data_IF_247762358177
#
_entry.id   IF_247762358177
#
_cell.length_a   1.000
_cell.length_b   1.000
_cell.length_c   1.000
_cell.angle_alpha   90.00
_cell.angle_beta   90.00
_cell.angle_gamma   90.00
#
_symmetry.space_group_name_H-M   'P 1'
#
loop_
_entity.id
_entity.type
_entity.pdbx_description
1 polymer ?
#
# COMPACT_ATOMS: atom_id res chain seq x y z
N UNK A 1 -23.20 12.97 -8.25
CA UNK A 1 -21.27 13.42 -8.08
C UNK A 1 -20.66 12.80 -8.94
N UNK A 2 -18.93 12.72 -8.83
CA UNK A 2 -18.67 12.22 -9.50
C UNK A 2 -18.08 10.85 -9.93
N UNK A 3 -19.01 10.27 -9.30
CA UNK A 3 -18.97 9.01 -9.44
C UNK A 3 -20.29 8.48 -10.16
N UNK A 4 -21.46 9.47 -10.01
CA UNK A 4 -22.15 9.06 -11.28
C UNK A 4 -21.63 9.74 -12.72
N UNK A 5 -21.34 10.68 -12.51
CA UNK A 5 -20.36 10.68 -14.03
C UNK A 5 -19.60 9.86 -14.53
N UNK A 6 -19.07 9.43 -13.51
CA UNK A 6 -17.66 8.13 -13.98
C UNK A 6 -18.39 6.97 -14.74
N UNK A 7 -19.87 6.64 -13.70
CA UNK A 7 -20.57 5.22 -14.17
C UNK A 7 -21.00 5.44 -15.24
N UNK A 8 -22.20 6.50 -15.46
CA UNK A 8 -22.72 6.95 -17.16
C UNK A 8 -21.33 6.88 -18.02
N UNK A 9 -20.13 7.54 -17.90
CA UNK A 9 -19.16 6.92 -19.19
C UNK A 9 -18.52 5.77 -19.35
N UNK A 10 -18.53 4.88 -18.15
CA UNK A 10 -17.47 3.78 -18.21
C UNK A 10 -18.32 2.90 -17.43
N UNK A 11 -18.91 2.04 -18.50
CA UNK A 11 -20.30 1.14 -18.48
C UNK A 11 -18.76 -0.67 -17.91
N UNK A 12 -19.12 -1.32 -16.61
CA UNK A 12 -18.15 -2.10 -15.97
C UNK A 12 -17.37 -1.87 -15.43
N UNK A 13 -17.11 -0.26 -14.90
CA UNK A 13 -16.09 -0.61 -14.05
C UNK A 13 -16.38 -0.17 -12.75
N UNK A 14 -15.77 -0.08 -11.60
CA UNK A 14 -15.89 0.19 -10.20
C UNK A 14 -15.09 1.42 -9.97
N UNK A 15 -15.44 2.14 -9.32
CA UNK A 15 -14.39 3.42 -8.56
C UNK A 15 -14.11 3.24 -7.08
N UNK A 16 -13.05 2.94 -6.63
CA UNK A 16 -12.33 2.43 -5.64
C UNK A 16 -11.82 3.87 -5.48
N UNK A 17 -11.90 4.84 -4.08
CA UNK A 17 -10.94 5.91 -3.47
C UNK A 17 -9.93 5.28 -2.72
N UNK A 18 -8.82 5.79 -2.99
CA UNK A 18 -7.18 5.63 -2.17
C UNK A 18 -7.05 6.71 -1.60
N UNK A 19 -7.87 6.90 -0.30
CA UNK A 19 -7.58 8.28 0.57
C UNK A 19 -6.47 8.40 0.81
N UNK A 20 -5.63 7.44 1.26
CA UNK A 20 -4.03 7.47 1.86
C UNK A 20 -3.49 8.28 0.87
N UNK A 21 -3.93 7.95 -0.40
CA UNK A 21 -2.67 8.59 -1.36
C UNK A 21 -3.20 10.41 -1.85
N UNK A 22 -4.35 10.82 -1.32
CA UNK A 22 -5.03 11.82 -1.76
C UNK A 22 -4.39 13.27 -0.79
N UNK A 23 -4.01 13.79 -1.60
CA UNK A 23 -3.25 15.51 -1.19
C UNK A 23 -4.42 16.72 -1.55
N UNK A 24 -4.66 17.46 -0.22
CA UNK A 24 -4.95 18.84 -0.03
C UNK A 24 -4.42 20.01 -0.26
N UNK A 25 -5.07 20.66 -0.69
CA UNK A 25 -4.33 22.36 -0.65
C UNK A 25 -5.59 23.02 0.47
N UNK A 26 -5.20 23.51 1.75
CA UNK A 26 -6.24 24.49 2.63
C UNK A 26 -5.36 26.06 2.38
N UNK A 27 -6.15 26.74 2.55
CA UNK A 27 -6.04 27.78 2.98
C UNK A 27 -6.60 28.17 4.01
N UNK A 28 -5.29 28.46 5.03
CA UNK A 28 -5.75 28.78 6.45
C UNK A 28 -5.62 30.14 6.69
N UNK A 29 -7.00 30.56 7.29
CA UNK A 29 -7.43 32.44 7.70
C UNK A 29 -7.22 32.69 9.11
N UNK A 30 -6.39 31.82 9.42
CA UNK A 30 -7.00 32.13 11.04
C UNK A 30 -5.33 32.66 11.85
N UNK A 31 -4.40 33.03 11.09
CA UNK A 31 -3.14 33.05 11.50
C UNK A 31 -2.87 34.64 10.97
N UNK A 32 -1.61 35.54 11.19
CA UNK A 32 -1.50 37.03 10.39
C UNK A 32 -1.24 37.20 8.94
N UNK A 33 -0.55 36.05 8.56
CA UNK A 33 -0.69 35.80 7.49
C UNK A 33 -1.33 34.76 6.46
N UNK A 34 -2.78 34.72 5.57
CA UNK A 34 -2.70 33.89 4.75
C UNK A 34 -1.80 33.26 4.39
N UNK A 35 -1.64 31.45 4.71
CA UNK A 35 -0.87 30.41 4.38
C UNK A 35 -1.59 29.52 3.93
N UNK A 36 -1.17 28.79 2.69
CA UNK A 36 -1.74 27.34 2.29
C UNK A 36 -0.97 26.58 2.53
N UNK A 37 -1.29 25.53 3.06
CA UNK A 37 -1.10 23.98 3.57
C UNK A 37 -1.20 22.85 2.66
N UNK A 38 -0.63 22.68 1.87
CA UNK A 38 -0.53 21.78 1.06
C UNK A 38 -0.43 20.00 2.17
N UNK A 39 -1.07 19.29 2.42
CA UNK A 39 -1.18 18.42 3.46
C UNK A 39 -2.17 16.78 2.55
N UNK A 40 -2.08 15.75 3.52
CA UNK A 40 -2.64 14.79 2.84
C UNK A 40 -4.25 14.72 2.83
N UNK A 41 -5.06 14.36 2.83
CA UNK A 41 -6.60 13.79 2.84
C UNK A 41 -6.64 13.80 4.37
N UNK A 42 -6.09 13.11 5.20
CA UNK A 42 -6.05 12.54 6.62
C UNK A 42 -5.78 13.97 7.51
N UNK A 43 -4.65 14.60 7.42
CA UNK A 43 -4.33 15.74 7.80
C UNK A 43 -5.56 17.09 7.49
N UNK A 44 -5.85 16.93 6.58
CA UNK A 44 -7.39 18.22 6.26
C UNK A 44 -8.22 17.73 7.07
N UNK A 45 -9.32 16.43 7.04
CA UNK A 45 -9.77 16.05 7.68
C UNK A 45 -9.97 16.82 9.63
N UNK A 46 -8.83 16.08 9.78
CA UNK A 46 -8.24 16.70 11.17
C UNK A 46 -8.14 17.96 11.63
N UNK A 47 -7.78 18.77 10.59
CA UNK A 47 -7.71 20.18 10.40
C UNK A 47 -9.15 20.96 10.39
N UNK A 48 -9.94 20.37 10.04
CA UNK A 48 -11.62 20.88 9.75
C UNK A 48 -12.04 20.55 10.67
N UNK A 49 -11.98 20.23 12.14
CA UNK A 49 -12.46 20.11 13.10
C UNK A 49 -12.18 20.99 14.02
N UNK A 50 -11.49 21.53 13.98
CA UNK A 50 -10.59 22.70 14.61
C UNK A 50 -11.25 23.99 14.06
N UNK A 51 -12.03 23.93 12.99
CA UNK A 51 -12.97 25.11 12.64
C UNK A 51 -14.22 25.40 14.01
N UNK A 52 -15.10 24.32 14.54
CA UNK A 52 -15.93 23.91 15.04
C UNK A 52 -15.55 23.67 16.49
N UNK A 53 -13.90 23.55 17.25
CA UNK A 53 -13.96 23.38 18.12
C UNK A 53 -12.41 23.70 18.87
N UNK A 54 -11.83 24.41 19.68
CA UNK A 54 -10.61 25.24 19.78
C UNK A 54 -9.26 24.07 19.95
N UNK A 55 -10.11 23.26 20.93
CA UNK A 55 -9.54 21.97 21.70
C UNK A 55 -10.18 20.59 21.70
N UNK A 56 -9.66 19.69 21.18
CA UNK A 56 -9.61 18.02 20.74
C UNK A 56 -9.07 17.20 21.31
N UNK A 57 -9.36 16.32 22.02
CA UNK A 57 -8.41 15.16 22.21
C UNK A 57 -8.26 14.46 21.04
N UNK A 58 -6.86 13.41 20.80
CA UNK A 58 -6.85 12.71 20.05
C UNK A 58 -8.43 11.55 19.67
N UNK A 59 -8.48 10.93 21.15
CA UNK A 59 -9.59 9.55 20.99
C UNK A 59 -10.85 10.59 19.86
N UNK A 60 -11.49 11.59 20.39
CA UNK A 60 -12.48 12.06 19.95
C UNK A 60 -12.16 12.74 18.04
N UNK A 61 -10.96 12.95 17.77
CA UNK A 61 -10.49 13.12 16.52
C UNK A 61 -10.52 11.63 15.50
N UNK A 62 -9.79 10.97 15.92
CA UNK A 62 -10.03 9.24 15.48
C UNK A 62 -11.55 9.08 15.35
N UNK A 63 -12.38 8.94 16.33
CA UNK A 63 -13.97 8.95 16.64
C UNK A 63 -14.85 9.44 15.40
N UNK A 64 -14.63 10.62 15.68
CA UNK A 64 -15.07 11.77 14.19
C UNK A 64 -14.76 11.71 12.81
N UNK A 65 -13.37 11.07 12.50
CA UNK A 65 -12.77 11.20 10.98
C UNK A 65 -12.99 9.72 10.75
N UNK A 66 -13.22 8.53 11.80
CA UNK A 66 -13.00 7.25 11.41
C UNK A 66 -11.73 6.61 10.67
N UNK A 67 -10.42 7.41 11.04
CA UNK A 67 -9.59 6.87 10.24
C UNK A 67 -8.69 6.17 11.20
N UNK A 68 -7.86 5.18 10.87
CA UNK A 68 -7.41 4.04 11.90
C UNK A 68 -6.22 4.64 12.62
N UNK A 69 -6.37 4.07 13.47
CA UNK A 69 -6.11 4.86 14.99
C UNK A 69 -4.87 5.19 14.89
N UNK A 70 -3.72 4.22 14.64
CA UNK A 70 -2.56 4.45 13.95
C UNK A 70 -1.94 4.91 13.00
N UNK A 71 -2.84 5.21 11.86
CA UNK A 71 -2.89 6.31 10.69
C UNK A 71 -3.16 7.67 10.81
N UNK A 72 -4.27 8.26 11.87
CA UNK A 72 -4.50 9.40 12.62
C UNK A 72 -3.45 9.46 13.27
N UNK A 73 -2.60 8.84 14.38
CA UNK A 73 -1.58 9.20 15.10
C UNK A 73 -0.60 10.11 14.38
N UNK A 74 -0.11 8.80 13.07
CA UNK A 74 0.89 9.44 12.16
C UNK A 74 0.69 10.85 11.87
N UNK A 75 -0.72 10.80 11.17
CA UNK A 75 -0.66 12.29 10.79
C UNK A 75 -1.19 13.72 11.40
N UNK A 76 -1.30 13.19 12.62
CA UNK A 76 -1.03 14.13 13.55
C UNK A 76 -0.15 14.87 14.09
N UNK A 77 1.01 13.76 14.57
CA UNK A 77 2.44 13.83 14.78
C UNK A 77 3.18 14.65 13.94
N UNK A 78 2.70 14.56 12.62
CA UNK A 78 3.49 15.52 11.75
C UNK A 78 3.03 16.72 11.20
N UNK A 79 1.56 17.07 12.52
CA UNK A 79 1.59 18.35 12.39
C UNK A 79 2.14 19.21 13.49
N UNK A 80 2.65 18.12 14.74
CA UNK A 80 2.97 18.70 16.15
C UNK A 80 3.96 19.23 15.94
N UNK A 81 5.26 18.31 15.08
CA UNK A 81 6.63 18.03 15.44
C UNK A 81 7.42 18.66 14.18
N UNK A 82 6.55 18.90 13.37
CA UNK A 82 7.56 19.10 12.21
C UNK A 82 8.07 20.43 12.19
N UNK A 83 8.83 20.95 11.34
CA UNK A 83 9.40 22.64 11.37
C UNK A 83 7.98 23.89 11.07
N UNK A 84 6.88 23.10 10.82
CA UNK A 84 6.00 24.05 11.00
C UNK A 84 4.82 23.64 11.80
N UNK A 85 5.20 23.06 13.40
CA UNK A 85 4.20 23.33 14.06
C UNK A 85 2.94 23.73 14.25
N UNK A 86 1.98 22.90 13.28
CA UNK A 86 0.66 23.86 13.30
C UNK A 86 -0.45 23.50 14.57
N UNK A 87 -0.06 22.06 14.89
CA UNK A 87 -0.72 22.21 16.39
C UNK A 87 -0.04 22.03 17.16
N UNK A 88 -0.34 22.30 18.33
CA UNK A 88 -0.15 22.26 19.54
C UNK A 88 -1.14 20.97 20.42
N UNK A 89 -0.03 20.66 21.41
CA UNK A 89 -0.60 19.56 22.48
C UNK A 89 0.17 19.68 23.91
N UNK A 90 -0.81 19.29 24.71
CA UNK A 90 -0.12 19.06 26.04
C UNK A 90 0.78 17.73 26.71
N UNK A 91 0.70 17.10 25.32
CA UNK A 91 1.25 15.32 26.00
C UNK A 91 3.30 15.98 25.16
N UNK A 92 3.90 14.75 25.47
CA UNK A 92 4.92 14.52 24.62
C UNK A 92 5.48 14.86 23.07
N UNK A 93 6.09 15.50 22.81
CA UNK A 93 6.45 15.90 21.21
C UNK A 93 6.59 14.54 20.67
N UNK A 94 6.82 13.51 21.15
CA UNK A 94 7.07 12.34 20.74
C UNK A 94 6.26 11.57 20.63
N UNK A 95 5.22 11.20 21.04
CA UNK A 95 3.77 10.39 21.22
C UNK A 95 2.54 11.22 21.56
N UNK A 96 1.54 10.74 20.48
CA UNK A 96 0.65 11.11 20.84
C UNK A 96 -0.56 10.32 21.43
N UNK A 97 -1.04 10.38 22.58
CA UNK A 97 -1.76 9.55 23.73
C UNK A 97 -3.21 9.88 23.68
N UNK A 98 -4.33 8.76 24.08
CA UNK A 98 -5.73 8.90 23.52
C UNK A 98 -6.27 10.30 23.97
N UNK A 99 -5.71 10.57 25.20
CA UNK A 99 -6.02 11.34 26.23
C UNK A 99 -5.54 12.84 25.59
N UNK A 100 -4.22 13.00 24.73
CA UNK A 100 -3.70 14.09 24.32
C UNK A 100 -4.43 15.25 24.19
N UNK A 101 -5.19 16.45 24.47
CA UNK A 101 -5.42 17.45 24.00
C UNK A 101 -4.54 18.07 22.81
N UNK A 102 -5.30 18.56 21.60
CA UNK A 102 -4.69 18.75 20.41
C UNK A 102 -5.57 20.58 19.93
N UNK A 103 -4.82 21.52 19.84
CA UNK A 103 -5.32 22.85 19.90
C UNK A 103 -4.44 23.07 18.31
N UNK A 104 -4.87 24.32 17.44
CA UNK A 104 -4.13 25.06 16.52
C UNK A 104 -3.37 26.17 17.46
N UNK A 105 -1.81 26.31 16.60
CA UNK A 105 -1.02 27.15 16.85
C UNK A 105 -1.31 28.25 16.28
N UNK A 106 -1.88 29.27 17.12
CA UNK A 106 -2.24 30.78 16.72
C UNK A 106 -0.56 31.42 16.60
N UNK A 107 0.44 31.20 17.03
CA UNK A 107 1.56 31.74 16.44
C UNK A 107 2.61 30.75 15.55
N UNK A 108 1.87 30.37 14.71
CA UNK A 108 2.55 29.75 13.38
C UNK A 108 3.25 31.31 12.71
N UNK A 109 4.22 30.78 12.17
CA UNK A 109 4.53 31.72 11.27
C UNK A 109 5.55 31.06 10.43
N UNK A 110 6.03 31.01 9.35
CA UNK A 110 6.76 30.91 8.07
C UNK A 110 7.12 31.85 7.10
N UNK A 111 8.48 31.79 6.80
CA UNK A 111 8.76 32.28 4.98
C UNK A 111 8.02 32.12 4.01
N UNK A 112 7.31 30.82 3.99
CA UNK A 112 6.89 30.53 2.76
C UNK A 112 5.43 30.66 3.12
N UNK A 113 4.75 31.29 2.40
CA UNK A 113 3.15 31.61 1.93
C UNK A 113 2.79 30.15 1.64
N UNK A 114 3.13 29.27 0.95
CA UNK A 114 2.85 27.63 0.86
C UNK A 114 3.73 26.95 1.42
N UNK A 115 3.18 26.14 2.23
CA UNK A 115 3.64 25.30 3.23
C UNK A 115 3.58 23.80 2.84
N UNK A 116 4.48 22.69 2.55
CA UNK A 116 4.04 21.43 2.44
C UNK A 116 3.84 20.63 3.45
N UNK A 117 3.05 19.99 4.34
CA UNK A 117 3.42 19.31 5.56
C UNK A 117 3.34 17.73 4.77
N UNK A 118 4.81 17.71 4.50
CA UNK A 118 4.83 15.99 4.50
C UNK A 118 5.18 15.15 5.87
N UNK A 119 4.24 14.04 5.68
CA UNK A 119 4.52 12.89 6.77
C UNK A 119 5.63 12.62 7.50
N UNK A 120 5.88 12.51 8.73
CA UNK A 120 7.42 12.04 9.32
C UNK A 120 7.24 10.36 8.43
N UNK A 121 8.72 10.61 7.54
CA UNK A 121 9.16 9.32 7.44
C UNK A 121 9.69 8.63 8.70
N UNK A 122 8.49 7.39 9.33
CA UNK A 122 9.23 6.42 9.98
C UNK A 122 10.29 6.40 8.48
N UNK A 123 11.47 5.43 9.49
CA UNK A 123 11.97 3.59 8.82
C UNK A 123 11.20 3.23 8.22
N UNK A 124 10.43 2.48 6.95
CA UNK A 124 9.69 2.10 6.78
C UNK A 124 9.38 0.73 7.91
N UNK A 125 8.42 0.96 8.56
CA UNK A 125 7.86 -0.46 9.84
C UNK A 125 7.68 -1.40 8.72
N UNK A 126 7.96 -2.41 9.28
CA UNK A 126 8.08 -3.66 8.06
C UNK A 126 6.51 -4.19 7.57
N UNK A 127 5.54 -3.58 8.13
CA UNK A 127 4.07 -4.00 7.73
C UNK A 127 3.92 -3.77 6.17
N UNK A 128 3.69 -2.38 5.38
CA UNK A 128 3.77 -2.47 4.13
C UNK A 128 4.25 -3.05 3.05
N UNK A 129 5.94 -3.00 3.79
CA UNK A 129 6.78 -3.83 3.45
C UNK A 129 6.73 -5.65 3.59
N UNK A 130 6.36 -5.84 4.31
CA UNK A 130 5.97 -7.35 4.66
C UNK A 130 4.58 -7.57 3.94
N UNK A 131 4.05 -6.91 3.97
CA UNK A 131 2.47 -7.22 2.65
C UNK A 131 2.96 -7.46 1.13
N UNK A 132 3.57 -6.19 1.03
CA UNK A 132 4.02 -6.42 -0.92
C UNK A 132 5.63 -7.83 -0.73
N UNK A 133 6.34 -8.16 0.05
CA UNK A 133 7.27 -8.88 0.29
C UNK A 133 6.48 -10.57 0.52
N UNK A 134 5.62 -10.08 1.27
CA UNK A 134 4.83 -11.56 1.41
C UNK A 134 3.63 -12.09 -0.08
N UNK A 135 2.87 -10.86 -0.32
CA UNK A 135 2.12 -11.44 -2.31
C UNK A 135 3.78 -11.38 -3.50
N UNK A 136 4.75 -11.21 -2.91
CA UNK A 136 6.03 -11.20 -4.22
C UNK A 136 5.87 -12.48 -4.46
N UNK A 137 6.03 -13.31 -3.28
CA UNK A 137 6.47 -14.89 -3.72
C UNK A 137 5.16 -16.13 -3.79
N UNK A 138 4.12 -15.29 -3.82
CA UNK A 138 2.97 -15.81 -4.44
C UNK A 138 2.85 -15.55 -5.28
N UNK A 139 2.85 -14.37 -5.97
CA UNK A 139 3.10 -13.79 -7.27
C UNK A 139 3.87 -14.71 -8.21
N UNK A 140 4.87 -14.95 -7.51
CA UNK A 140 6.37 -15.79 -8.81
C UNK A 140 6.06 -16.91 -8.74
N UNK A 141 4.98 -17.62 -7.35
CA UNK A 141 4.66 -19.17 -8.04
C UNK A 141 3.75 -19.44 -9.01
N UNK A 142 3.13 -18.10 -9.35
CA UNK A 142 1.98 -18.63 -10.00
C UNK A 142 2.58 -18.21 -11.38
N UNK A 143 3.12 -17.42 -11.42
CA UNK A 143 4.27 -16.97 -12.79
C UNK A 143 4.89 -18.35 -13.44
N UNK A 144 5.24 -18.93 -12.26
CA UNK A 144 6.24 -20.60 -12.82
C UNK A 144 5.28 -21.68 -13.33
N UNK A 145 4.65 -21.35 -12.04
CA UNK A 145 3.05 -22.44 -12.89
C UNK A 145 2.75 -22.35 -13.89
N UNK A 146 2.38 -21.04 -14.25
CA UNK A 146 1.99 -20.86 -16.17
C UNK A 146 2.81 -20.92 -17.14
N UNK A 147 4.12 -20.71 -16.65
CA UNK A 147 5.30 -21.25 -17.37
C UNK A 147 5.59 -22.58 -18.03
N UNK A 148 5.18 -23.33 -16.95
CA UNK A 148 5.22 -24.82 -16.84
C UNK A 148 4.36 -25.43 -17.57
N UNK A 149 3.21 -24.72 -17.15
CA UNK A 149 1.66 -25.32 -17.74
C UNK A 149 1.64 -24.93 -19.34
N UNK A 150 2.49 -23.65 -19.89
CA UNK A 150 2.62 -23.30 -20.97
C UNK A 150 3.73 -24.34 -22.19
N UNK A 151 4.41 -24.67 -21.37
CA UNK A 151 5.97 -25.21 -21.84
C UNK A 151 5.80 -27.00 -21.85
N UNK A 152 4.90 -27.38 -21.21
CA UNK A 152 3.66 -28.52 -21.36
C UNK A 152 2.89 -28.81 -22.17
N UNK A 153 1.81 -27.74 -22.18
CA UNK A 153 0.55 -27.77 -23.19
C UNK A 153 1.32 -28.10 -24.45
N UNK A 154 2.50 -27.06 -24.65
CA UNK A 154 3.22 -27.11 -26.12
C UNK A 154 3.87 -28.44 -26.73
N UNK A 155 4.77 -28.76 -25.93
CA UNK A 155 5.41 -30.11 -25.91
C UNK A 155 4.93 -31.45 -25.71
N UNK A 156 3.76 -31.33 -25.12
CA UNK A 156 3.13 -32.84 -24.64
C UNK A 156 4.17 -33.75 -23.67
N UNK A 157 5.08 -33.82 -24.10
CA UNK A 157 5.97 -35.17 -23.37
C UNK A 157 7.79 -33.61 -23.35
N UNK A 158 8.26 -34.12 -22.03
CA UNK A 158 9.58 -33.23 -22.12
C UNK A 158 10.25 -33.95 -20.91
N UNK A 159 11.60 -34.07 -21.18
CA UNK A 159 12.79 -34.39 -19.56
C UNK A 159 12.67 -33.16 -19.01
N UNK A 160 13.37 -33.40 -17.79
CA UNK A 160 13.25 -32.27 -16.64
C UNK A 160 14.32 -31.22 -17.32
N UNK A 161 15.72 -31.12 -17.66
CA UNK A 161 16.46 -30.49 -17.94
C UNK A 161 15.99 -29.44 -18.96
N UNK A 162 15.30 -30.21 -19.87
CA UNK A 162 15.21 -29.36 -20.80
C UNK A 162 13.90 -28.14 -20.43
N UNK A 163 12.89 -28.74 -19.41
CA UNK A 163 11.70 -28.50 -19.46
C UNK A 163 12.22 -26.93 -18.66
N UNK A 164 13.83 -27.16 -17.19
CA UNK A 164 14.04 -26.49 -16.55
C UNK A 164 14.78 -24.69 -17.88
N UNK A 165 15.24 -25.41 -18.66
CA UNK A 165 15.94 -24.25 -19.43
C UNK A 165 14.84 -23.77 -20.27
N UNK A 166 13.70 -24.04 -20.38
CA UNK A 166 12.50 -23.44 -21.24
C UNK A 166 11.93 -22.72 -20.17
N UNK A 167 11.80 -23.06 -19.04
CA UNK A 167 10.81 -22.30 -17.91
C UNK A 167 12.16 -21.31 -17.41
N UNK A 168 13.23 -21.28 -17.27
CA UNK A 168 13.89 -19.87 -17.63
C UNK A 168 14.27 -18.86 -18.33
N UNK A 169 14.07 -19.74 -19.84
CA UNK A 169 13.56 -18.92 -20.95
C UNK A 169 12.63 -17.80 -20.60
N UNK A 170 11.42 -18.52 -20.42
CA UNK A 170 10.21 -17.83 -20.08
C UNK A 170 10.33 -16.89 -18.89
N UNK A 171 10.21 -17.33 -17.52
CA UNK A 171 10.35 -16.26 -16.44
C UNK A 171 11.37 -15.19 -16.65
N UNK A 172 10.93 -14.31 -17.44
CA UNK A 172 11.79 -12.73 -17.76
C UNK A 172 11.88 -12.26 -16.37
N UNK A 173 10.70 -11.58 -15.73
CA UNK A 173 10.84 -10.93 -14.70
C UNK A 173 11.66 -11.39 -13.34
N UNK A 174 12.01 -12.46 -12.95
CA UNK A 174 13.05 -13.43 -11.82
C UNK A 174 13.63 -14.44 -12.65
N UNK A 175 14.52 -14.63 -11.99
CA UNK A 175 15.53 -16.27 -12.55
C UNK A 175 14.97 -16.86 -11.05
N UNK A 176 13.96 -17.74 -11.20
CA UNK A 176 13.26 -18.83 -9.98
C UNK A 176 14.65 -19.97 -9.76
N UNK A 177 14.70 -20.08 -8.56
CA UNK A 177 15.51 -21.59 -8.39
C UNK A 177 15.03 -22.57 -8.61
N UNK A 178 16.35 -23.68 -9.11
CA UNK A 178 16.10 -24.85 -9.57
C UNK A 178 14.63 -25.99 -8.55
N UNK A 179 14.87 -25.55 -7.47
CA UNK A 179 14.41 -26.13 -5.98
C UNK A 179 12.63 -25.78 -6.53
N UNK A 180 12.20 -24.29 -6.39
CA UNK A 180 11.23 -24.04 -6.21
C UNK A 180 10.51 -24.07 -7.89
N UNK A 181 11.04 -24.62 -8.86
CA UNK A 181 10.27 -25.34 -10.24
C UNK A 181 10.34 -26.42 -10.02
N UNK A 182 10.93 -27.35 -9.04
CA UNK A 182 10.78 -28.71 -8.62
C UNK A 182 9.57 -29.19 -7.71
N UNK A 183 8.84 -28.36 -6.44
CA UNK A 183 8.19 -27.80 -6.01
C UNK A 183 6.98 -27.36 -6.77
N UNK A 184 6.91 -27.08 -7.89
CA UNK A 184 6.11 -26.22 -8.71
C UNK A 184 5.61 -27.56 -9.36
N UNK A 185 6.39 -28.20 -9.87
CA UNK A 185 6.62 -29.55 -10.68
C UNK A 185 5.37 -30.20 -9.91
N UNK A 186 5.49 -30.86 -8.49
CA UNK A 186 5.05 -32.04 -7.90
C UNK A 186 3.32 -31.32 -7.57
N UNK A 187 3.16 -30.07 -7.41
CA UNK A 187 1.84 -29.08 -6.93
C UNK A 187 1.06 -29.61 -8.49
N UNK A 188 1.59 -29.28 -9.92
CA UNK A 188 1.00 -29.66 -11.02
C UNK A 188 0.63 -30.93 -11.23
N UNK A 189 1.35 -31.81 -10.59
CA UNK A 189 1.16 -33.49 -10.65
C UNK A 189 -0.27 -33.57 -9.95
N UNK A 190 0.14 -32.79 -8.47
CA UNK A 190 -1.18 -33.48 -7.88
C UNK A 190 -2.04 -32.98 -8.44
N UNK A 191 -2.21 -31.79 -8.84
CA UNK A 191 -3.42 -31.04 -9.89
C UNK A 191 -3.62 -31.04 -10.93
N UNK A 192 -3.31 -32.62 -11.21
CA UNK A 192 -3.57 -33.41 -12.40
C UNK A 192 -3.27 -32.66 -13.54
N UNK A 193 -2.29 -31.36 -13.69
CA UNK A 193 -1.78 -31.10 -14.82
C UNK A 193 -0.54 -32.05 -16.23
N UNK A 194 0.15 -32.52 -14.95
CA UNK A 194 1.49 -32.96 -15.26
C UNK A 194 1.11 -34.78 -14.97
N UNK A 195 1.55 -35.22 -15.61
CA UNK A 195 2.46 -37.14 -14.95
C UNK A 195 3.66 -37.36 -15.19
N UNK A 196 4.14 -37.94 -14.35
CA UNK A 196 5.58 -38.60 -14.57
C UNK A 196 5.55 -39.52 -15.55
N UNK A 197 6.17 -40.16 -16.81
CA UNK A 197 6.36 -41.24 -17.86
C UNK A 197 6.95 -42.23 -16.70
N UNK A 198 6.06 -43.66 -16.77
CA UNK A 198 5.86 -44.68 -16.17
C UNK A 198 7.19 -45.59 -16.71
N UNK A 199 8.07 -45.03 -17.09
CA UNK A 199 9.25 -45.91 -17.30
C UNK A 199 10.35 -44.95 -16.89
N UNK A 200 10.15 -43.86 -17.23
CA UNK A 200 11.35 -42.46 -16.85
C UNK A 200 10.87 -41.62 -16.42
N UNK A 201 11.19 -41.41 -15.06
CA UNK A 201 11.21 -40.93 -13.72
C UNK A 201 11.41 -39.06 -14.17
N UNK A 202 12.38 -39.51 -14.94
CA UNK A 202 12.58 -37.92 -15.32
C UNK A 202 12.19 -37.34 -16.74
N UNK A 203 11.07 -37.47 -17.09
CA UNK A 203 10.09 -37.53 -18.23
C UNK A 203 8.99 -36.85 -17.87
N UNK A 204 7.92 -35.92 -18.00
CA UNK A 204 6.91 -35.42 -17.52
C UNK A 204 5.82 -35.44 -18.92
N UNK A 205 4.79 -35.75 -18.57
CA UNK A 205 3.73 -35.82 -19.70
C UNK A 205 2.59 -34.74 -19.00
N UNK A 206 2.32 -34.01 -20.33
CA UNK A 206 1.11 -33.41 -20.08
C UNK A 206 -0.32 -33.53 -20.41
N UNK A 207 -0.90 -33.36 -19.13
CA UNK A 207 -2.49 -33.92 -19.18
C UNK A 207 -3.34 -32.94 -19.83
N UNK A 208 -4.23 -33.23 -20.30
CA UNK A 208 -5.32 -31.94 -20.74
C UNK A 208 -6.82 -31.72 -20.29
#
# INVERSE_FOLDING_TARGET
GFETFYESKHSGRKLRWIYNMGQVEVAALCFERKYIFVMSAYQCLALMLFNKRKSITFKEIAEATKVPAEECRRHLLSMTVSKHRLLKHNGDDKKIEDDTQLEVNDAFVNERVKVTISLIKEKEKATEAAVAVAEAPVERKHVVDAAIVRVMKARKKLDHNSLLEEVFRQCTLFKPQPSQIKVQIEHLIDREFLKRDAEKRNIYIYLP
#
